data_IF_792859366263
#
_entry.id   IF_792859366263
#
_cell.length_a   1.000
_cell.length_b   1.000
_cell.length_c   1.000
_cell.angle_alpha   90.00
_cell.angle_beta   90.00
_cell.angle_gamma   90.00
#
_symmetry.space_group_name_H-M   'P 1'
#
loop_
_entity.id
_entity.type
_entity.pdbx_description
1 polymer ?
#
# COMPACT_ATOMS: atom_id res chain seq x y z
N UNK A 1 -14.31 -28.87 -21.51
CA UNK A 1 -13.41 -28.12 -20.44
C UNK A 1 -13.94 -27.03 -19.84
N UNK A 2 -14.50 -26.20 -20.54
CA UNK A 2 -15.07 -24.49 -20.27
C UNK A 2 -15.89 -24.62 -19.03
N UNK A 3 -16.14 -25.81 -17.67
CA UNK A 3 -17.23 -25.56 -16.68
C UNK A 3 -16.32 -25.53 -15.69
N UNK A 4 -14.93 -25.91 -15.48
CA UNK A 4 -14.27 -26.05 -14.19
C UNK A 4 -13.41 -24.72 -13.73
N UNK A 5 -13.20 -23.80 -14.81
CA UNK A 5 -12.34 -22.78 -14.93
C UNK A 5 -13.38 -21.35 -14.37
N UNK A 6 -14.61 -21.69 -13.77
CA UNK A 6 -15.30 -20.53 -13.96
C UNK A 6 -15.42 -19.47 -12.29
N UNK A 7 -15.36 -20.98 -11.31
CA UNK A 7 -14.76 -20.45 -9.70
C UNK A 7 -13.09 -20.09 -9.75
N UNK A 8 -12.50 -20.50 -10.60
CA UNK A 8 -11.33 -19.70 -10.04
C UNK A 8 -10.47 -18.48 -10.80
N UNK A 9 -11.60 -18.53 -12.21
CA UNK A 9 -11.66 -17.21 -12.20
C UNK A 9 -12.45 -15.79 -11.61
N UNK A 10 -13.22 -16.10 -10.83
CA UNK A 10 -13.89 -15.74 -9.97
C UNK A 10 -12.63 -15.31 -8.75
N UNK A 11 -12.28 -16.07 -8.15
CA UNK A 11 -11.30 -15.90 -6.82
C UNK A 11 -10.35 -14.89 -7.49
N UNK A 12 -9.97 -15.21 -8.29
CA UNK A 12 -8.60 -14.94 -8.79
C UNK A 12 -8.75 -13.27 -9.28
N UNK A 13 -10.13 -12.68 -9.73
CA UNK A 13 -10.63 -11.41 -9.61
C UNK A 13 -10.84 -10.99 -8.66
N UNK A 14 -11.51 -11.83 -7.32
CA UNK A 14 -11.54 -11.25 -6.61
C UNK A 14 -10.15 -10.33 -5.55
N UNK A 15 -9.05 -11.32 -5.64
CA UNK A 15 -7.78 -10.94 -5.78
C UNK A 15 -7.41 -9.91 -5.90
N UNK A 16 -7.17 -9.46 -7.29
CA UNK A 16 -6.80 -8.49 -8.35
C UNK A 16 -7.77 -7.25 -7.47
N UNK A 17 -8.83 -7.08 -7.08
CA UNK A 17 -9.67 -6.26 -6.93
C UNK A 17 -9.33 -5.83 -5.23
N UNK A 18 -9.36 -7.01 -4.46
CA UNK A 18 -8.47 -6.46 -3.25
C UNK A 18 -7.17 -5.66 -3.30
N UNK A 19 -6.71 -6.12 -4.05
CA UNK A 19 -5.22 -6.04 -4.34
C UNK A 19 -5.28 -4.22 -4.56
N UNK A 20 -5.92 -3.72 -5.80
CA UNK A 20 -6.24 -2.55 -6.51
C UNK A 20 -6.76 -1.52 -4.98
N UNK A 21 -7.94 -2.08 -4.36
CA UNK A 21 -8.18 -1.04 -3.09
C UNK A 21 -7.12 -0.79 -2.75
N UNK A 22 -6.15 -1.68 -2.28
CA UNK A 22 -5.25 -1.39 -0.91
C UNK A 22 -4.13 -0.56 -1.55
N UNK A 23 -3.32 -0.90 -3.03
CA UNK A 23 -3.02 0.03 -3.61
C UNK A 23 -3.45 1.89 -4.21
N UNK A 24 -4.93 1.15 -4.51
CA UNK A 24 -5.14 2.79 -4.17
C UNK A 24 -4.96 3.72 -2.93
N UNK A 25 -5.01 2.91 -1.95
CA UNK A 25 -5.13 3.61 -0.52
C UNK A 25 -3.29 3.64 -0.44
N UNK A 26 -2.67 3.23 -0.79
CA UNK A 26 -1.26 3.89 -0.41
C UNK A 26 -0.49 4.26 -1.68
N UNK A 27 -1.25 4.43 -3.02
CA UNK A 27 -1.54 5.68 -3.87
C UNK A 27 -1.67 7.17 -3.28
N UNK A 28 -3.22 7.11 -2.53
CA UNK A 28 -3.26 8.43 -2.27
C UNK A 28 -2.49 8.57 -1.23
N UNK A 29 -1.62 7.92 -0.14
CA UNK A 29 -0.75 8.44 0.90
C UNK A 29 0.60 8.49 0.64
N UNK A 30 0.96 7.53 -1.10
CA UNK A 30 2.28 8.46 -1.43
C UNK A 30 2.13 9.50 -2.29
N UNK A 31 1.19 9.57 -2.99
CA UNK A 31 1.29 11.32 -3.66
C UNK A 31 0.91 12.00 -2.95
N UNK A 32 -0.12 11.63 -1.62
CA UNK A 32 -0.98 12.57 -1.02
C UNK A 32 0.32 13.40 0.33
N UNK A 33 1.01 12.91 0.87
CA UNK A 33 1.79 12.92 2.15
C UNK A 33 3.11 13.85 1.22
N UNK A 34 3.69 14.26 0.42
CA UNK A 34 4.76 15.05 -0.20
C UNK A 34 3.85 16.37 -0.68
N UNK A 35 2.34 16.07 -1.35
CA UNK A 35 1.74 17.07 -1.31
C UNK A 35 1.35 17.88 -0.50
N UNK A 36 1.13 17.38 0.51
CA UNK A 36 0.79 17.96 2.11
C UNK A 36 1.85 18.55 2.93
N UNK A 37 3.10 17.62 2.54
CA UNK A 37 4.29 18.77 2.89
C UNK A 37 4.64 19.65 2.57
N UNK A 38 4.15 20.08 1.67
CA UNK A 38 4.49 21.19 0.41
C UNK A 38 3.62 22.70 1.12
N UNK A 39 2.42 22.56 2.29
CA UNK A 39 1.82 23.42 2.95
C UNK A 39 2.69 24.03 4.32
N UNK A 40 3.08 22.50 4.66
CA UNK A 40 4.11 22.97 5.66
C UNK A 40 5.17 24.10 5.11
N UNK A 41 5.11 25.03 5.93
CA UNK A 41 6.54 26.38 5.39
C UNK A 41 7.66 25.86 5.89
N UNK A 42 7.77 24.74 5.15
CA UNK A 42 9.45 24.37 4.98
C UNK A 42 9.99 24.26 3.30
N UNK A 43 11.16 24.94 3.42
CA UNK A 43 11.36 24.41 2.05
C UNK A 43 11.09 23.63 1.33
N UNK A 44 10.25 23.01 -0.14
CA UNK A 44 9.78 22.52 -0.26
C UNK A 44 11.12 21.40 -1.33
N UNK A 45 12.31 22.04 -1.11
CA UNK A 45 13.07 21.01 -1.94
C UNK A 45 13.73 20.73 -0.90
N UNK A 46 13.93 20.73 -0.04
CA UNK A 46 14.09 20.19 1.26
C UNK A 46 13.17 18.84 1.68
N UNK A 47 11.94 19.16 1.78
CA UNK A 47 11.65 18.16 1.88
C UNK A 47 11.29 16.79 0.95
N UNK A 48 11.39 17.35 -0.05
CA UNK A 48 11.26 16.38 -1.56
C UNK A 48 12.55 15.80 -1.38
N UNK A 49 14.06 16.71 -1.04
CA UNK A 49 15.07 15.28 -1.21
C UNK A 49 15.19 14.59 0.01
N UNK A 50 14.56 14.60 1.41
CA UNK A 50 14.67 14.02 2.46
C UNK A 50 13.71 12.71 2.01
N UNK A 51 12.61 12.79 1.43
CA UNK A 51 11.49 11.94 0.88
C UNK A 51 12.12 11.42 -0.12
N UNK A 52 13.14 11.46 -0.78
CA UNK A 52 14.15 10.70 -2.09
C UNK A 52 14.95 9.91 -1.26
N UNK A 53 15.78 10.81 -0.44
CA UNK A 53 17.09 10.22 0.48
C UNK A 53 16.37 8.87 1.56
N UNK A 54 15.20 8.93 1.97
CA UNK A 54 14.24 7.86 2.68
C UNK A 54 13.94 7.05 2.07
N UNK A 55 13.58 6.58 1.00
CA UNK A 55 13.43 5.94 -0.50
C UNK A 55 14.26 4.62 -0.26
N UNK A 56 15.64 5.33 -0.51
CA UNK A 56 17.18 4.88 -0.48
C UNK A 56 16.88 3.69 0.52
N UNK A 57 16.65 3.70 1.98
CA UNK A 57 17.10 2.63 2.77
C UNK A 57 15.96 1.79 2.50
N UNK A 58 14.61 1.74 2.43
CA UNK A 58 12.98 1.18 2.12
C UNK A 58 13.31 0.06 1.17
N UNK A 59 14.08 -0.23 -0.03
CA UNK A 59 14.79 -0.89 -0.91
C UNK A 59 15.64 -2.05 -0.19
N UNK A 60 16.26 -1.70 1.07
CA UNK A 60 17.19 -2.76 1.96
C UNK A 60 16.27 -3.06 2.89
N UNK A 61 15.51 -2.69 3.56
CA UNK A 61 14.73 -2.72 4.71
C UNK A 61 13.39 -3.83 4.57
N UNK A 62 12.96 -3.38 3.45
CA UNK A 62 11.82 -4.59 2.47
C UNK A 62 12.07 -6.03 2.55
N UNK A 63 13.63 -5.99 2.19
CA UNK A 63 13.37 -7.83 1.84
C UNK A 63 13.93 -8.29 3.50
N UNK A 64 14.43 -7.31 4.13
CA UNK A 64 14.81 -8.15 5.30
C UNK A 64 13.56 -8.39 6.62
N UNK A 65 12.54 -7.35 6.07
CA UNK A 65 10.94 -7.83 6.88
C UNK A 65 10.30 -8.93 6.36
N UNK A 66 10.27 -8.99 4.74
CA UNK A 66 9.75 -10.42 3.60
C UNK A 66 10.66 -11.37 4.83
N UNK A 67 12.02 -11.14 4.92
CA UNK A 67 12.57 -12.45 5.71
C UNK A 67 12.24 -13.45 6.96
N UNK A 68 11.57 -11.83 7.66
CA UNK A 68 11.85 -12.17 9.63
C UNK A 68 10.27 -11.90 9.60
N UNK A 69 9.37 -11.93 8.94
CA UNK A 69 7.89 -11.88 9.17
C UNK A 69 7.06 -12.23 8.16
N UNK A 70 5.83 -12.42 8.21
CA UNK A 70 4.66 -13.09 7.57
C UNK A 70 4.57 -11.86 6.74
N UNK A 71 4.45 -11.76 5.10
CA UNK A 71 3.97 -10.84 4.33
C UNK A 71 2.73 -10.32 4.40
N UNK A 72 2.00 -10.81 4.95
CA UNK A 72 0.22 -9.82 5.26
C UNK A 72 0.23 -9.42 6.96
N UNK A 73 1.06 -10.01 7.94
CA UNK A 73 1.45 -9.03 9.15
C UNK A 73 1.99 -7.92 8.82
N UNK A 74 3.29 -7.99 8.17
CA UNK A 74 4.17 -7.26 7.86
C UNK A 74 3.49 -6.11 7.14
N UNK A 75 2.44 -6.05 5.90
CA UNK A 75 1.42 -5.01 5.33
C UNK A 75 1.12 -4.67 6.03
N UNK A 76 0.37 -5.35 7.18
CA UNK A 76 -0.90 -4.98 7.78
C UNK A 76 -0.35 -4.21 8.91
N UNK A 77 0.72 -4.25 9.88
CA UNK A 77 1.47 -3.91 10.50
C UNK A 77 2.12 -2.29 9.97
N UNK A 78 2.74 -2.12 8.60
CA UNK A 78 2.89 -1.07 8.13
C UNK A 78 1.78 -0.09 7.71
N UNK A 79 0.84 -0.72 7.18
CA UNK A 79 -0.11 0.32 6.98
C UNK A 79 -0.82 0.87 8.05
N UNK A 80 -1.08 0.01 9.49
CA UNK A 80 -1.58 0.56 10.68
C UNK A 80 -0.59 1.67 11.30
N UNK A 81 0.77 1.47 11.34
CA UNK A 81 1.72 1.96 11.15
C UNK A 81 1.94 3.37 10.75
N UNK A 82 1.65 3.32 9.52
CA UNK A 82 1.57 4.67 8.54
C UNK A 82 0.84 4.96 8.52
N UNK A 83 -0.79 4.73 8.93
CA UNK A 83 -1.96 5.07 9.54
C UNK A 83 -1.93 6.27 10.65
N UNK A 84 -1.48 5.58 11.40
CA UNK A 84 -1.22 5.85 13.21
C UNK A 84 -0.18 6.99 13.28
N UNK A 85 1.04 7.55 12.38
CA UNK A 85 1.96 8.43 11.85
C UNK A 85 1.51 9.41 11.42
N UNK A 86 0.55 9.46 10.32
CA UNK A 86 -0.01 10.45 9.59
C UNK A 86 -1.50 11.42 10.60
N UNK A 87 -2.18 10.57 11.58
CA UNK A 87 -3.08 10.84 12.12
C UNK A 87 -2.14 11.52 13.70
N UNK A 88 -0.95 11.17 13.84
CA UNK A 88 -0.24 12.11 15.07
C UNK A 88 0.72 12.81 14.21
N UNK A 89 0.33 12.98 13.15
CA UNK A 89 1.10 14.19 12.14
C UNK A 89 0.38 14.82 11.91
N UNK A 90 -1.10 14.95 11.63
CA UNK A 90 -2.35 15.86 12.06
C UNK A 90 -2.42 16.70 13.62
N UNK A 91 -2.29 15.71 14.61
CA UNK A 91 -2.72 16.04 15.96
C UNK A 91 -1.09 17.06 16.31
N UNK A 92 0.13 16.60 16.03
CA UNK A 92 1.08 17.60 16.49
C UNK A 92 1.32 19.24 15.56
N UNK A 93 0.64 18.99 14.01
CA UNK A 93 0.76 20.14 13.42
C UNK A 93 -0.45 21.41 13.99
N UNK A 94 -1.59 20.38 14.53
CA UNK A 94 -2.73 21.27 15.23
C UNK A 94 -1.63 21.71 16.64
N UNK A 95 -0.74 21.51 16.91
CA UNK A 95 0.14 21.86 18.23
C UNK A 95 1.24 22.71 17.95
N UNK A 96 1.31 22.97 16.66
CA UNK A 96 2.00 24.52 16.04
C UNK A 96 3.80 23.75 16.55
N UNK A 97 3.80 22.16 16.29
CA UNK A 97 5.44 21.65 16.83
C UNK A 97 5.65 21.48 15.27
N UNK A 98 6.32 21.93 14.42
CA UNK A 98 6.27 22.36 12.39
C UNK A 98 7.02 21.28 12.76
N UNK A 99 8.28 21.08 13.43
CA UNK A 99 9.71 20.14 13.37
C UNK A 99 9.31 18.56 13.50
N UNK A 100 8.32 18.72 14.81
CA UNK A 100 8.32 17.05 14.79
C UNK A 100 7.23 16.46 14.17
N UNK A 101 6.02 17.32 13.51
CA UNK A 101 5.38 17.23 12.07
C UNK A 101 5.89 16.72 11.19
N UNK A 102 7.12 16.99 10.59
CA UNK A 102 8.08 16.75 9.44
C UNK A 102 8.42 15.72 9.63
N UNK A 103 9.19 15.21 10.86
CA UNK A 103 9.08 14.14 11.29
C UNK A 103 8.67 12.66 10.97
N UNK A 104 7.12 12.74 11.79
CA UNK A 104 6.28 12.15 11.38
C UNK A 104 5.66 11.85 10.26
N UNK A 105 5.46 12.93 9.18
CA UNK A 105 5.33 13.02 7.84
C UNK A 105 6.16 12.16 6.96
N UNK A 106 7.81 12.54 7.51
CA UNK A 106 8.38 10.97 6.76
C UNK A 106 8.64 9.63 7.21
N UNK A 107 8.27 9.44 8.35
CA UNK A 107 7.76 8.29 8.94
C UNK A 107 6.59 7.60 8.33
N UNK A 108 5.88 8.34 8.04
CA UNK A 108 4.58 8.27 7.17
C UNK A 108 4.83 7.99 5.50
N UNK A 109 5.62 8.51 4.88
CA UNK A 109 6.21 8.33 3.87
C UNK A 109 6.64 7.00 3.75
N UNK A 110 7.78 7.20 4.65
CA UNK A 110 8.59 6.05 5.19
C UNK A 110 7.90 4.73 4.81
N UNK A 111 7.01 4.60 5.73
CA UNK A 111 6.22 3.01 5.93
C UNK A 111 4.82 3.31 4.59
N UNK A 112 4.31 4.19 3.84
CA UNK A 112 3.74 4.19 2.64
C UNK A 112 4.63 3.52 1.16
N UNK A 113 6.12 3.92 1.54
CA UNK A 113 6.87 3.25 0.30
C UNK A 113 7.48 1.57 0.66
N UNK A 114 7.56 1.38 2.03
CA UNK A 114 7.89 -0.29 2.61
C UNK A 114 6.58 -0.78 2.43
N UNK A 115 5.67 -0.33 2.30
CA UNK A 115 4.00 -1.31 1.95
C UNK A 115 4.10 -1.45 0.61
N UNK A 116 4.34 -0.42 -0.45
CA UNK A 116 4.27 -0.45 -1.80
C UNK A 116 5.53 -1.28 -2.39
N UNK A 117 6.61 -1.45 -1.45
CA UNK A 117 7.91 -2.43 -2.17
C UNK A 117 6.86 -3.94 -1.62
N UNK A 118 6.38 -4.14 -0.83
CA UNK A 118 5.98 -5.23 0.01
C UNK A 118 4.85 -5.65 -0.72
N UNK A 119 3.78 -4.90 -1.46
CA UNK A 119 3.00 -5.18 -2.48
C UNK A 119 3.19 -5.75 -3.54
N UNK A 120 4.31 -5.14 -3.94
CA UNK A 120 5.09 -5.38 -5.72
C UNK A 120 5.71 -6.70 -5.07
N UNK A 121 6.19 -7.14 -4.65
CA UNK A 121 7.11 -8.42 -4.49
C UNK A 121 5.75 -9.42 -3.71
N UNK A 122 4.54 -9.18 -3.62
CA UNK A 122 3.31 -10.07 -3.32
C UNK A 122 2.52 -10.07 -4.40
N UNK A 123 2.24 -9.21 -5.25
CA UNK A 123 1.87 -9.02 -6.39
C UNK A 123 2.72 -10.39 -7.64
N UNK A 124 4.00 -10.25 -7.54
CA UNK A 124 4.84 -10.95 -8.44
C UNK A 124 4.48 -12.49 -7.46
N UNK A 125 4.24 -12.98 -6.32
CA UNK A 125 3.94 -14.10 -5.78
C UNK A 125 2.97 -14.48 -6.57
N UNK A 126 1.34 -13.68 -6.36
CA UNK A 126 0.27 -14.51 -6.64
C UNK A 126 -0.11 -14.47 -8.09
N UNK A 127 0.98 -13.84 -9.11
CA UNK A 127 0.33 -14.21 -10.31
C UNK A 127 1.11 -14.22 -11.48
N UNK A 128 0.86 -15.56 -12.00
CA UNK A 128 1.66 -16.36 -12.72
C UNK A 128 2.15 -15.06 -14.48
N UNK A 129 3.18 -15.70 -14.56
CA UNK A 129 4.14 -14.78 -15.57
C UNK A 129 2.92 -14.02 -16.90
N UNK A 130 2.11 -15.15 -17.08
CA UNK A 130 1.18 -14.66 -18.34
C UNK A 130 0.07 -13.97 -18.13
N UNK A 131 -0.16 -12.97 -16.74
CA UNK A 131 -1.46 -12.45 -16.18
C UNK A 131 -0.68 -11.34 -15.50
N UNK A 132 0.68 -11.64 -15.19
CA UNK A 132 1.22 -10.16 -13.79
C UNK A 132 1.63 -8.50 -14.99
N UNK A 133 1.91 -8.90 -16.45
CA UNK A 133 2.15 -8.08 -16.89
C UNK A 133 0.80 -7.22 -16.81
N UNK A 134 -0.29 -7.67 -17.01
CA UNK A 134 -2.20 -6.96 -17.26
C UNK A 134 -2.36 -6.73 -15.76
N UNK A 135 -1.78 -7.69 -14.87
CA UNK A 135 -2.38 -7.17 -13.35
C UNK A 135 -0.90 -5.88 -12.54
N UNK A 136 -0.35 -5.53 -13.28
CA UNK A 136 0.54 -5.18 -13.12
C UNK A 136 0.30 -3.44 -13.43
N UNK A 137 -0.03 -3.05 -14.77
CA UNK A 137 -0.78 -2.55 -15.20
C UNK A 137 -2.19 -2.07 -14.92
N UNK A 138 -2.79 -2.93 -14.61
CA UNK A 138 -4.36 -2.53 -13.51
C UNK A 138 -3.63 -1.37 -12.12
N UNK A 139 -3.04 -2.77 -11.11
CA UNK A 139 -2.55 -2.00 -10.33
C UNK A 139 -1.59 -0.45 -10.58
N UNK A 140 -1.09 -0.36 -11.23
CA UNK A 140 -0.40 1.43 -11.69
C UNK A 140 -0.94 2.23 -12.07
N UNK A 141 -2.34 1.78 -12.34
CA UNK A 141 -3.88 2.59 -13.05
C UNK A 141 -4.01 2.91 -11.32
N UNK A 142 -4.62 2.19 -10.59
CA UNK A 142 -5.31 1.76 -8.95
C UNK A 142 -4.17 3.00 -8.31
N UNK A 143 -2.84 2.91 -8.37
CA UNK A 143 -2.26 3.76 -7.80
C UNK A 143 -2.09 5.32 -8.26
N UNK A 144 -2.23 5.55 -9.57
CA UNK A 144 -2.11 7.01 -10.00
C UNK A 144 -3.66 7.38 -10.15
N UNK A 145 -4.74 6.73 -10.26
CA UNK A 145 -5.96 7.33 -9.60
C UNK A 145 -5.94 7.81 -8.17
N UNK A 146 -5.25 7.10 -7.26
CA UNK A 146 -5.12 7.64 -5.97
C UNK A 146 -4.64 8.66 -6.19
N UNK A 147 -3.33 9.06 -6.78
CA UNK A 147 -2.82 10.27 -7.04
C UNK A 147 -3.66 11.77 -7.10
N UNK A 148 -4.49 11.12 -8.46
CA UNK A 148 -5.05 11.93 -9.07
C UNK A 148 -6.14 12.73 -8.01
N UNK A 149 -6.64 11.84 -6.50
CA UNK A 149 -7.27 12.47 -5.62
C UNK A 149 -6.81 12.79 -5.24
N UNK A 150 -5.45 12.80 -4.80
CA UNK A 150 -4.86 13.76 -3.65
C UNK A 150 -5.01 15.17 -4.08
N UNK A 151 -4.92 16.26 -5.11
CA UNK A 151 -5.04 17.63 -5.13
C UNK A 151 -6.51 17.62 -4.80
N UNK A 152 -7.99 16.67 -5.09
CA UNK A 152 -8.75 17.11 -5.01
C UNK A 152 -9.27 16.99 -3.40
N UNK A 153 -8.55 15.77 -2.79
CA UNK A 153 -8.56 16.40 -0.89
C UNK A 153 -7.48 18.01 -0.59
N UNK A 154 -6.38 17.94 -1.24
CA UNK A 154 -5.71 19.01 -1.03
C UNK A 154 -6.27 20.36 -1.28
N UNK A 155 -7.59 20.51 -2.45
CA UNK A 155 -8.43 21.66 -2.51
C UNK A 155 -9.40 22.06 -1.48
N UNK A 156 -10.50 20.54 -0.34
CA UNK A 156 -11.01 20.37 0.23
C UNK A 156 -10.38 20.89 2.00
N UNK A 157 -8.61 20.41 1.92
CA UNK A 157 -8.48 20.65 2.83
C UNK A 157 -7.25 22.15 2.59
N UNK A 158 -7.83 23.30 2.37
CA UNK A 158 -6.99 24.38 1.56
C UNK A 158 -7.56 25.49 3.10
N UNK A 159 -9.02 24.90 3.67
CA UNK A 159 -9.00 25.90 5.31
C UNK A 159 -8.29 25.58 6.57
N UNK A 160 -7.87 24.14 6.40
CA UNK A 160 -7.25 23.48 7.53
C UNK A 160 -6.11 22.53 6.60
N UNK A 161 -4.63 22.35 6.31
CA UNK A 161 -3.65 21.71 5.71
C UNK A 161 -2.84 20.68 7.10
N UNK A 162 -3.67 20.84 8.07
CA UNK A 162 -3.56 19.50 8.82
C UNK A 162 -4.28 18.09 8.92
N UNK A 163 -5.93 18.88 8.42
CA UNK A 163 -6.72 17.96 8.24
C UNK A 163 -6.48 16.54 6.23
N UNK A 164 -5.75 17.23 5.28
CA UNK A 164 -5.20 16.83 4.61
C UNK A 164 -4.70 15.06 5.15
N UNK A 165 -3.56 15.40 5.89
CA UNK A 165 -2.76 14.64 6.46
C UNK A 165 -3.70 13.01 7.12
N UNK A 166 -5.07 13.82 8.09
CA UNK A 166 -5.22 12.86 8.85
C UNK A 166 -6.16 11.83 8.00
N UNK A 167 -6.76 12.55 6.45
CA UNK A 167 -7.74 11.85 5.49
C UNK A 167 -6.45 10.69 5.08
N UNK A 168 -5.39 11.25 4.38
CA UNK A 168 -4.00 10.09 3.92
C UNK A 168 -3.74 8.99 4.68
N UNK A 169 -3.61 9.76 6.02
CA UNK A 169 -3.64 8.67 7.26
C UNK A 169 -4.77 7.39 7.00
N UNK A 170 -5.99 7.99 7.45
CA UNK A 170 -7.30 7.22 7.67
C UNK A 170 -7.28 6.05 6.43
N UNK A 171 -7.30 6.83 5.15
CA UNK A 171 -7.40 6.81 3.88
C UNK A 171 -6.36 5.29 4.00
N UNK A 172 -5.23 5.17 4.36
CA UNK A 172 -4.13 4.57 4.30
C UNK A 172 -4.51 2.80 5.12
N UNK A 173 -5.06 3.46 6.56
CA UNK A 173 -5.19 2.26 7.13
C UNK A 173 -6.54 1.72 6.94
N UNK A 174 -7.53 2.49 6.51
CA UNK A 174 -8.52 1.75 6.02
C UNK A 174 -8.47 0.66 5.12
N UNK A 175 -7.69 1.44 3.97
CA UNK A 175 -7.51 0.26 3.06
C UNK A 175 -6.56 -0.75 3.19
N UNK A 176 -5.87 -0.64 4.04
CA UNK A 176 -4.92 -1.55 4.36
C UNK A 176 -5.57 -2.23 5.11
N UNK A 177 -6.58 -2.08 5.79
CA UNK A 177 -7.25 -3.96 6.33
C UNK A 177 -8.07 -4.44 5.55
N UNK A 178 -8.12 -4.20 4.24
CA UNK A 178 -8.24 -5.20 3.77
C UNK A 178 -7.31 -6.30 3.01
N UNK A 179 -5.94 -6.51 3.42
CA UNK A 179 -5.22 -6.93 3.47
C UNK A 179 -5.71 -8.46 4.35
N UNK A 180 -6.50 -7.93 5.35
CA UNK A 180 -7.25 -9.51 6.10
C UNK A 180 -7.80 -10.33 5.29
N UNK A 181 -8.07 -9.85 3.96
CA UNK A 181 -9.45 -10.53 3.15
C UNK A 181 -8.41 -11.52 2.26
N UNK A 182 -7.19 -11.18 1.96
CA UNK A 182 -6.19 -11.73 1.42
C UNK A 182 -5.56 -12.93 1.39
N UNK A 183 -5.62 -14.19 1.39
CA UNK A 183 -5.10 -15.31 1.89
C UNK A 183 -3.87 -15.53 2.10
N UNK A 184 -3.32 -16.27 3.20
CA UNK A 184 -1.87 -15.90 3.89
C UNK A 184 -1.12 -16.52 2.42
N UNK A 185 0.26 -15.97 1.76
CA UNK A 185 1.00 -16.76 1.19
C UNK A 185 2.43 -16.98 1.68
N UNK A 186 2.63 -17.05 2.59
CA UNK A 186 4.09 -17.68 3.36
C UNK A 186 4.06 -18.90 3.06
N UNK A 187 5.31 -19.41 2.44
CA UNK A 187 5.79 -20.60 2.13
C UNK A 187 4.90 -21.28 0.62
N UNK A 188 4.20 -20.60 -0.12
CA UNK A 188 3.70 -20.87 -1.41
C UNK A 188 4.79 -20.93 -2.34
N UNK A 189 5.02 -21.71 -3.50
CA UNK A 189 6.12 -22.10 -4.12
C UNK A 189 5.10 -20.94 -5.60
N UNK A 190 6.52 -20.44 -6.26
CA UNK A 190 6.37 -19.62 -7.08
C UNK A 190 5.15 -20.48 -8.32
N UNK A 191 3.72 -20.45 -8.23
CA UNK A 191 3.01 -20.94 -9.16
C UNK A 191 3.68 -20.38 -10.67
N UNK A 192 4.39 -21.00 -11.57
CA UNK A 192 4.56 -20.58 -12.35
C UNK A 192 3.49 -20.59 -13.73
N UNK A 193 3.02 -21.97 -13.66
CA UNK A 193 1.28 -21.89 -14.40
C UNK A 193 0.32 -21.79 -13.54
N UNK A 194 -0.80 -21.95 -14.46
CA UNK A 194 -2.09 -21.54 -13.92
C UNK A 194 -2.82 -22.25 -13.56
N UNK A 195 -1.95 -23.77 -13.69
CA UNK A 195 -2.50 -25.34 -13.43
C UNK A 195 -2.38 -25.49 -11.51
N UNK A 196 -0.81 -24.54 -11.40
CA UNK A 196 -0.50 -24.82 -10.46
C UNK A 196 -1.36 -23.77 -9.29
N UNK A 197 -1.91 -22.62 -9.61
CA UNK A 197 -2.32 -21.99 -9.24
C UNK A 197 -4.02 -22.45 -8.90
N UNK A 198 -4.59 -23.29 -9.70
CA UNK A 198 -5.88 -24.05 -9.86
C UNK A 198 -5.64 -25.10 -8.60
N UNK A 199 -4.68 -25.87 -8.20
CA UNK A 199 -4.35 -27.28 -7.62
C UNK A 199 -3.99 -26.12 -5.76
N UNK A 200 -3.43 -24.99 -6.12
CA UNK A 200 -3.60 -24.08 -4.86
C UNK A 200 -5.19 -23.95 -4.19
N UNK A 201 -5.36 -23.39 -4.91
CA UNK A 201 -7.02 -22.79 -4.45
C UNK A 201 -7.77 -24.18 -4.07
N UNK A 202 -7.55 -25.39 -4.80
CA UNK A 202 -8.26 -26.40 -3.77
C UNK A 202 -7.69 -27.08 -2.76
N UNK A 203 -6.25 -27.11 -2.40
CA UNK A 203 -5.95 -27.60 -1.36
C UNK A 203 -6.04 -26.59 -0.18
N UNK A 204 -6.49 -25.60 -0.18
CA UNK A 204 -6.66 -24.32 0.52
C UNK A 204 -8.05 -24.35 1.07
N UNK A 205 -8.97 -24.83 -0.03
CA UNK A 205 -10.65 -25.35 -0.26
C UNK A 205 -11.14 -26.21 0.70
N UNK A 206 -9.77 -27.76 0.68
CA UNK A 206 -10.17 -28.89 1.05
C UNK A 206 -9.62 -28.83 2.59
N UNK A 207 -8.59 -28.22 3.50
CA UNK A 207 -8.18 -28.19 4.39
C UNK A 207 -9.38 -26.80 5.31
N UNK A 208 -10.34 -26.53 4.85
CA UNK A 208 -11.75 -25.77 5.30
C UNK A 208 -12.22 -26.35 5.68
N UNK A 209 -12.57 -28.31 5.50
CA UNK A 209 -13.63 -29.17 5.35
C UNK A 209 -12.86 -30.34 6.61
#
# INVERSE_FOLDING_TARGET
>A
MSSKNKPYLESLVSQIVVVMIILFGLGISYYGVPLAARDIDVNIYLSETLNAVVELPTFIITPIILERFNRRSSVLVNTLLGGASGVLCFVLSLLGKTGIAFAFELATFFCARIGFNLMAVYMVEMFPTCVRSSATMMFRQALVVGGACCPLIASIGRDLPSVSFAIFGVAMSGFGLFVLVLPETKGSSLCDTMEEQEKRDQTINTSHC
#
